data_IF_369024759874
#
_entry.id   IF_369024759874
#
_cell.length_a   1.000
_cell.length_b   1.000
_cell.length_c   1.000
_cell.angle_alpha   90.00
_cell.angle_beta   90.00
_cell.angle_gamma   90.00
#
_symmetry.space_group_name_H-M   'P 1'
#
loop_
_entity.id
_entity.type
_entity.pdbx_description
1 polymer ?
#
# COMPACT_ATOMS: atom_id res chain seq x y z
N UNK A 1 22.14 41.43 19.21
CA UNK A 1 22.04 39.73 19.67
C UNK A 1 21.49 39.18 18.89
N UNK A 2 21.63 38.09 18.33
CA UNK A 2 20.77 37.06 17.50
C UNK A 2 20.77 36.32 18.99
N UNK A 3 19.17 36.01 18.61
CA UNK A 3 18.93 34.97 19.68
C UNK A 3 19.01 33.70 19.19
N UNK A 4 19.58 33.14 19.97
CA UNK A 4 19.61 31.57 19.98
C UNK A 4 18.20 31.01 19.62
N UNK A 5 17.88 30.61 18.88
CA UNK A 5 16.61 29.86 18.42
C UNK A 5 17.37 27.88 18.96
N UNK A 6 16.86 27.57 20.29
CA UNK A 6 17.49 26.15 20.71
C UNK A 6 16.51 25.68 19.65
N UNK A 7 17.03 24.67 18.73
CA UNK A 7 16.37 24.00 17.94
C UNK A 7 16.51 22.63 18.66
N UNK A 8 15.32 22.16 20.08
CA UNK A 8 14.78 21.23 20.60
C UNK A 8 15.42 20.19 19.63
N UNK A 9 16.57 19.12 19.06
CA UNK A 9 16.37 17.98 18.30
C UNK A 9 15.89 17.19 19.05
N UNK A 10 14.86 16.63 18.08
CA UNK A 10 13.58 15.47 18.88
C UNK A 10 14.52 14.27 18.49
N UNK A 11 15.34 13.89 19.75
CA UNK A 11 16.10 12.69 19.63
C UNK A 11 14.88 11.39 19.10
N UNK A 12 15.27 10.85 17.74
CA UNK A 12 14.09 9.76 17.43
C UNK A 12 15.28 8.90 16.54
N UNK A 13 15.00 7.35 17.15
CA UNK A 13 16.04 6.47 16.78
C UNK A 13 15.43 5.99 15.75
N UNK A 14 16.56 6.24 14.56
CA UNK A 14 17.10 6.01 12.26
C UNK A 14 15.98 5.08 12.48
N UNK A 15 16.80 3.74 13.28
CA UNK A 15 16.09 2.28 12.98
C UNK A 15 15.12 1.94 13.20
N UNK A 16 14.35 2.79 14.23
CA UNK A 16 12.75 2.12 14.93
C UNK A 16 11.91 3.35 13.76
N UNK A 17 12.20 4.26 13.30
CA UNK A 17 11.30 5.18 12.34
C UNK A 17 11.68 4.27 10.74
N UNK A 18 12.88 3.56 10.67
CA UNK A 18 13.21 2.89 9.21
C UNK A 18 12.57 1.82 9.39
N UNK A 19 12.37 0.41 11.08
CA UNK A 19 11.25 -0.48 10.91
C UNK A 19 9.70 -0.30 10.63
N UNK A 20 9.15 1.35 11.06
CA UNK A 20 8.35 1.86 11.13
C UNK A 20 7.70 1.74 9.65
N UNK A 21 8.90 2.29 8.80
CA UNK A 21 8.46 2.68 7.43
C UNK A 21 8.56 0.79 6.79
N UNK A 22 9.56 0.45 7.24
CA UNK A 22 9.22 -1.14 6.33
C UNK A 22 7.78 -1.87 6.50
N UNK A 23 7.20 -1.46 7.66
CA UNK A 23 5.99 -2.11 7.83
C UNK A 23 4.99 -1.31 7.17
N UNK A 24 5.30 -0.29 7.11
CA UNK A 24 4.05 0.99 6.15
C UNK A 24 4.07 -0.13 4.86
N UNK A 25 5.39 -0.04 4.08
CA UNK A 25 5.60 -0.71 2.98
C UNK A 25 4.65 -2.03 2.90
N UNK A 26 5.09 -2.93 3.66
CA UNK A 26 4.33 -4.11 3.91
C UNK A 26 3.31 -4.15 3.60
N UNK A 27 2.56 -3.05 4.23
CA UNK A 27 0.76 -2.77 4.08
C UNK A 27 0.79 -2.21 2.92
N UNK A 28 1.16 -1.26 2.60
CA UNK A 28 1.14 -1.11 0.93
C UNK A 28 1.47 -2.19 0.02
N UNK A 29 1.90 -3.04 0.25
CA UNK A 29 2.11 -4.34 -0.58
C UNK A 29 0.83 -5.35 -0.33
N UNK A 30 0.54 -5.87 1.09
CA UNK A 30 -1.05 -5.98 1.11
C UNK A 30 -1.68 -5.33 0.50
N UNK A 31 -1.96 -3.69 0.44
CA UNK A 31 -3.26 -3.42 -0.57
C UNK A 31 -2.93 -3.43 -1.87
N UNK A 32 -2.05 -3.81 -2.18
CA UNK A 32 -2.29 -3.88 -3.62
C UNK A 32 -2.90 -4.85 -4.10
N UNK A 33 -2.44 -6.00 -3.28
CA UNK A 33 -2.64 -7.62 -4.04
C UNK A 33 -4.08 -8.02 -3.13
N UNK A 34 -4.12 -7.65 -2.59
CA UNK A 34 -5.75 -8.09 -1.66
C UNK A 34 -6.77 -8.25 -2.81
N UNK A 35 -7.37 -7.58 -3.25
CA UNK A 35 -8.55 -7.98 -3.63
C UNK A 35 -8.53 -8.65 -4.81
N UNK A 36 -7.16 -8.85 -5.38
CA UNK A 36 -7.01 -9.53 -6.70
C UNK A 36 -7.21 -10.96 -6.44
N UNK A 37 -6.80 -11.30 -4.95
CA UNK A 37 -5.84 -12.64 -4.48
C UNK A 37 -8.04 -13.02 -4.06
N UNK A 38 -8.66 -12.12 -3.16
CA UNK A 38 -9.65 -12.52 -3.16
C UNK A 38 -11.01 -12.24 -3.94
N UNK A 39 -10.82 -11.79 -4.69
CA UNK A 39 -12.18 -11.85 -5.65
C UNK A 39 -12.95 -12.45 -6.29
N UNK A 40 -11.90 -14.08 -6.94
CA UNK A 40 -12.56 -14.88 -7.16
C UNK A 40 -13.79 -15.39 -6.09
N UNK A 41 -13.32 -15.31 -5.15
CA UNK A 41 -14.25 -16.02 -3.67
C UNK A 41 -15.45 -15.13 -3.13
N UNK A 42 -15.15 -13.89 -3.86
CA UNK A 42 -15.72 -12.50 -3.30
C UNK A 42 -17.21 -12.81 -4.56
N UNK A 43 -16.88 -13.17 -5.49
CA UNK A 43 -17.59 -13.61 -6.28
C UNK A 43 -18.32 -14.96 -6.46
N UNK A 44 -18.19 -15.25 -6.14
CA UNK A 44 -18.74 -16.60 -5.66
C UNK A 44 -19.58 -16.66 -4.66
N UNK A 45 -19.52 -16.45 -3.36
CA UNK A 45 -19.81 -16.20 -2.43
C UNK A 45 -20.93 -15.17 -2.61
N UNK A 46 -21.12 -13.82 -3.18
CA UNK A 46 -21.94 -12.54 -3.35
C UNK A 46 -22.89 -12.89 -4.55
N UNK A 47 -22.43 -13.73 -5.53
CA UNK A 47 -22.99 -14.15 -6.92
C UNK A 47 -22.77 -12.99 -7.76
N UNK A 48 -21.96 -11.67 -7.43
CA UNK A 48 -21.36 -10.32 -8.41
C UNK A 48 -21.44 -10.49 -9.61
N UNK A 49 -22.36 -9.74 -10.04
CA UNK A 49 -22.20 -9.85 -11.30
C UNK A 49 -21.10 -9.05 -11.82
N UNK A 50 -21.32 -8.92 -13.58
CA UNK A 50 -19.62 -8.53 -14.18
C UNK A 50 -19.33 -7.33 -13.94
N UNK A 51 -20.80 -6.02 -14.13
CA UNK A 51 -20.43 -4.85 -13.37
C UNK A 51 -19.85 -4.71 -12.00
N UNK A 52 -20.80 -4.92 -11.21
CA UNK A 52 -20.20 -5.16 -10.00
C UNK A 52 -18.73 -5.09 -9.23
N UNK A 53 -17.97 -6.38 -9.90
CA UNK A 53 -16.84 -7.23 -10.12
C UNK A 53 -15.84 -5.72 -10.89
N UNK A 54 -16.04 -5.55 -11.84
CA UNK A 54 -15.35 -4.80 -12.43
C UNK A 54 -15.77 -2.54 -11.56
N UNK A 55 -16.47 -2.30 -11.38
CA UNK A 55 -16.62 -1.41 -10.18
C UNK A 55 -15.68 -1.38 -8.93
N UNK A 56 -15.64 -2.54 -8.17
CA UNK A 56 -14.67 -3.22 -7.28
C UNK A 56 -13.27 -2.99 -7.21
N UNK A 57 -12.50 -3.12 -8.82
CA UNK A 57 -11.34 -3.12 -9.40
C UNK A 57 -11.23 -1.98 -9.78
N UNK A 58 -12.24 -1.50 -10.11
CA UNK A 58 -12.04 0.15 -10.46
C UNK A 58 -12.11 1.35 -9.22
N UNK A 59 -12.44 1.00 -7.99
CA UNK A 59 -12.54 2.02 -6.87
C UNK A 59 -10.97 1.57 -6.01
N UNK A 60 -10.05 0.58 -6.17
CA UNK A 60 -9.08 0.31 -5.85
C UNK A 60 -8.07 1.58 -6.47
N UNK A 61 -7.61 1.90 -7.82
CA UNK A 61 -6.49 3.11 -8.29
C UNK A 61 -7.54 3.82 -8.08
N UNK A 62 -8.52 4.27 -7.97
CA UNK A 62 -9.11 5.39 -7.87
C UNK A 62 -8.85 6.19 -6.23
N UNK A 63 -8.96 5.22 -5.09
CA UNK A 63 -8.39 5.46 -4.07
C UNK A 63 -7.12 5.45 -3.42
N UNK A 64 -6.52 4.90 -4.31
CA UNK A 64 -4.44 5.07 -4.44
C UNK A 64 -4.22 6.51 -4.95
N UNK A 65 -4.89 7.14 -6.33
CA UNK A 65 -4.80 8.27 -6.89
C UNK A 65 -5.11 9.34 -5.38
N UNK A 66 -6.24 8.85 -4.79
CA UNK A 66 -6.97 10.13 -4.22
C UNK A 66 -5.77 10.09 -2.49
N UNK A 67 -5.41 8.64 -2.45
CA UNK A 67 -4.17 9.29 -1.18
C UNK A 67 -2.86 9.77 -1.51
N UNK A 68 -2.78 8.97 -3.13
CA UNK A 68 -0.60 10.23 -3.82
C UNK A 68 -1.00 11.67 -3.52
N UNK A 69 -2.59 12.04 -3.81
CA UNK A 69 -2.59 13.58 -4.28
C UNK A 69 -2.77 13.83 -3.35
N UNK A 70 -2.99 13.36 -1.72
CA UNK A 70 -3.47 14.46 -0.36
C UNK A 70 -1.82 14.00 0.45
N UNK A 71 -1.32 13.08 0.44
CA UNK A 71 0.05 12.45 1.52
C UNK A 71 0.78 14.01 1.72
N UNK A 72 1.35 14.14 0.39
CA UNK A 72 2.33 15.21 0.57
C UNK A 72 1.94 16.45 1.18
N UNK A 73 0.70 17.36 0.88
CA UNK A 73 0.38 18.36 1.74
C UNK A 73 0.34 18.31 3.14
N UNK A 74 -0.43 16.74 3.75
CA UNK A 74 -0.38 16.33 5.01
C UNK A 74 0.78 16.39 5.58
N UNK A 75 1.65 15.39 4.99
CA UNK A 75 3.38 15.06 6.12
C UNK A 75 3.99 16.25 6.13
N UNK A 76 4.22 17.22 4.95
CA UNK A 76 4.69 18.24 5.13
C UNK A 76 4.20 19.34 6.47
N UNK A 77 2.85 19.47 6.50
CA UNK A 77 2.16 19.94 7.76
C UNK A 77 2.20 19.39 8.99
N UNK A 78 2.17 18.14 8.94
CA UNK A 78 1.63 17.30 10.33
C UNK A 78 2.55 15.89 10.54
N UNK A 79 3.59 16.07 9.56
CA UNK A 79 4.38 15.06 9.58
C UNK A 79 3.93 13.66 9.59
N UNK A 80 5.51 12.86 9.65
CA UNK A 80 4.78 11.49 9.00
C UNK A 80 4.30 10.66 9.74
N UNK A 81 4.35 10.91 10.97
CA UNK A 81 3.45 9.55 12.16
C UNK A 81 2.16 9.99 11.75
N UNK A 82 1.54 11.02 11.46
CA UNK A 82 -0.01 11.65 11.58
C UNK A 82 -0.47 11.06 10.31
N UNK A 83 0.19 10.43 9.63
CA UNK A 83 -0.15 9.95 8.14
C UNK A 83 0.44 8.69 8.06
N UNK A 84 1.35 7.74 8.60
CA UNK A 84 1.63 6.21 8.41
C UNK A 84 0.61 5.71 9.40
N UNK A 85 0.37 6.54 11.23
CA UNK A 85 -0.49 5.42 11.49
C UNK A 85 -2.05 5.28 11.23
N UNK A 86 -2.41 6.34 11.03
CA UNK A 86 -4.20 6.23 10.27
C UNK A 86 -3.94 5.76 9.20
N UNK A 87 -3.04 5.35 8.08
CA UNK A 87 -3.35 4.92 6.79
C UNK A 87 -3.21 3.37 6.87
N UNK A 88 -2.22 3.00 7.53
CA UNK A 88 -1.99 1.82 8.56
C UNK A 88 -3.52 1.26 8.86
N UNK A 89 -4.43 2.07 10.03
CA UNK A 89 -5.60 1.76 10.39
C UNK A 89 -6.45 1.56 9.03
N UNK A 90 -6.18 2.27 7.99
CA UNK A 90 -7.44 2.43 7.18
C UNK A 90 -7.76 0.92 6.42
N UNK A 91 -5.81 1.11 5.99
CA UNK A 91 -5.61 -0.43 5.58
C UNK A 91 -6.20 -1.94 5.77
N UNK A 92 -6.42 -1.95 7.43
CA UNK A 92 -6.49 -2.85 7.70
C UNK A 92 -8.22 -2.95 7.77
N UNK A 93 -8.35 -1.72 8.34
CA UNK A 93 -10.44 -1.42 8.18
C UNK A 93 -11.05 -1.75 7.43
N UNK A 94 -10.32 -1.75 5.90
CA UNK A 94 -10.52 -1.84 4.50
C UNK A 94 -10.47 -3.12 4.47
N UNK A 95 -9.49 -4.31 4.16
CA UNK A 95 -9.03 -5.41 4.25
C UNK A 95 -10.26 -5.86 5.54
N UNK A 96 -10.82 -5.74 6.76
CA UNK A 96 -11.85 -6.49 7.34
C UNK A 96 -12.92 -6.20 6.67
N UNK A 97 -13.07 -5.38 6.13
CA UNK A 97 -14.27 -5.10 5.28
C UNK A 97 -14.58 -5.75 4.20
N UNK A 98 -13.77 -6.40 3.55
CA UNK A 98 -13.65 -7.84 2.43
C UNK A 98 -13.95 -9.07 2.99
N UNK A 99 -14.04 -9.23 4.45
CA UNK A 99 -14.11 -10.70 5.10
C UNK A 99 -15.26 -10.30 5.58
N UNK A 100 -15.64 -9.09 6.26
CA UNK A 100 -17.40 -9.18 6.60
C UNK A 100 -18.19 -8.53 5.96
N UNK A 101 -17.77 -7.55 5.14
CA UNK A 101 -19.17 -7.11 4.25
C UNK A 101 -19.93 -7.87 3.11
N UNK A 102 -21.13 -7.63 3.15
CA UNK A 102 -21.70 -8.55 2.52
C UNK A 102 -22.74 -7.77 0.76
N UNK A 103 -22.57 -6.42 1.14
CA UNK A 103 -23.26 -5.07 0.65
C UNK A 103 -22.17 -4.73 -0.52
N UNK A 104 -22.44 -4.42 -2.03
CA UNK A 104 -21.19 -3.99 -2.65
C UNK A 104 -21.10 -2.66 -2.22
N UNK A 105 -21.86 -1.50 -1.62
CA UNK A 105 -21.65 -0.72 -1.30
C UNK A 105 -20.52 -0.05 -0.06
N UNK A 106 -20.69 -1.13 0.33
CA UNK A 106 -19.40 -1.34 1.92
C UNK A 106 -18.38 -1.89 1.52
N UNK A 107 -18.29 -2.74 0.16
CA UNK A 107 -17.16 -3.53 -0.45
C UNK A 107 -16.51 -2.26 -1.13
N UNK A 108 -17.21 -1.48 -1.48
CA UNK A 108 -16.75 -0.69 -2.37
C UNK A 108 -15.94 0.45 -1.37
N UNK A 109 -16.66 0.94 -0.16
CA UNK A 109 -16.27 1.85 0.51
C UNK A 109 -14.73 1.14 1.34
N UNK A 110 -14.86 -0.31 1.16
CA UNK A 110 -13.69 -0.74 1.91
C UNK A 110 -12.40 -1.33 0.65
N UNK A 111 -12.85 -0.89 -0.44
CA UNK A 111 -11.38 -1.26 -1.65
C UNK A 111 -10.96 1.15 -1.52
N UNK A 112 -12.42 1.21 -1.30
CA UNK A 112 -11.50 2.75 -1.62
C UNK A 112 -10.91 3.14 -0.44
N UNK A 113 -11.04 3.11 0.73
CA UNK A 113 -10.26 2.91 1.97
C UNK A 113 -8.52 2.20 2.14
N UNK A 114 -8.93 0.43 1.42
CA UNK A 114 -7.68 0.12 1.06
C UNK A 114 -6.38 1.05 -0.29
N UNK A 115 -7.43 1.43 -1.06
CA UNK A 115 -6.77 2.14 -1.79
C UNK A 115 -6.03 2.93 -1.40
N UNK A 116 -6.69 4.20 -0.54
CA UNK A 116 -6.75 5.55 -0.06
C UNK A 116 -5.62 5.31 0.75
N UNK A 117 -5.54 4.46 1.98
CA UNK A 117 -4.53 3.85 3.07
C UNK A 117 -2.99 3.28 2.38
N UNK A 118 -3.73 2.56 1.07
CA UNK A 118 -2.18 2.02 0.29
C UNK A 118 -1.12 3.44 -0.72
N UNK A 119 -2.12 4.14 -1.07
CA UNK A 119 -1.75 5.11 -1.59
C UNK A 119 -0.58 6.61 -1.08
N UNK A 120 -1.23 6.66 -0.20
CA UNK A 120 -0.35 7.17 1.21
C UNK A 120 0.56 6.60 2.00
N UNK A 121 0.53 5.08 2.13
CA UNK A 121 1.81 4.61 2.69
C UNK A 121 2.68 4.56 1.68
N UNK A 122 2.45 3.98 0.14
CA UNK A 122 3.65 4.51 -0.79
C UNK A 122 4.49 5.71 -0.87
N UNK A 123 3.67 6.76 -0.80
CA UNK A 123 4.41 8.50 -0.78
C UNK A 123 5.36 8.22 0.13
N UNK A 124 4.46 8.65 1.28
CA UNK A 124 4.74 8.45 3.07
C UNK A 124 6.23 7.75 3.24
N UNK A 125 6.09 6.28 3.33
CA UNK A 125 7.54 5.07 3.02
C UNK A 125 8.48 5.82 2.73
N UNK A 126 8.05 5.76 1.28
CA UNK A 126 9.63 6.46 0.34
C UNK A 126 9.96 7.94 0.57
N UNK A 127 9.53 8.74 1.30
CA UNK A 127 9.35 10.10 1.76
C UNK A 127 10.37 10.16 2.92
N UNK A 128 9.85 9.58 3.71
CA UNK A 128 10.25 8.89 5.01
C UNK A 128 11.85 8.54 5.09
N UNK A 129 11.79 7.31 4.04
CA UNK A 129 13.50 6.34 4.44
C UNK A 129 14.19 8.08 3.31
N UNK A 130 14.13 8.16 2.34
CA UNK A 130 14.67 9.49 2.06
C UNK A 130 14.56 10.31 3.02
N UNK A 131 14.29 11.09 3.80
CA UNK A 131 14.45 11.86 4.51
C UNK A 131 15.10 11.76 5.97
N UNK A 132 15.33 10.20 6.43
CA UNK A 132 16.39 9.73 7.32
C UNK A 132 17.48 9.20 7.05
N UNK A 133 17.84 8.94 5.40
CA UNK A 133 18.88 8.45 5.14
C UNK A 133 19.58 9.64 4.37
N UNK A 134 20.92 9.30 4.75
CA UNK A 134 22.02 9.78 3.90
C UNK A 134 22.45 9.54 2.61
N UNK A 135 22.84 10.67 1.87
CA UNK A 135 22.60 10.48 0.46
C UNK A 135 23.57 9.20 -0.52
N UNK A 136 25.00 8.42 0.51
CA UNK A 136 25.12 7.64 0.40
C UNK A 136 24.66 5.97 0.48
N UNK A 137 23.53 5.99 1.26
CA UNK A 137 22.97 5.35 2.15
C UNK A 137 21.05 5.11 0.97
N UNK A 138 20.55 6.03 0.94
CA UNK A 138 19.14 6.64 0.35
C UNK A 138 18.88 5.22 -0.90
N UNK A 139 19.77 5.19 -1.33
CA UNK A 139 19.64 4.40 -2.54
C UNK A 139 19.18 2.77 -2.05
N UNK A 140 20.26 2.27 -1.09
CA UNK A 140 20.53 1.14 -0.85
C UNK A 140 19.01 0.70 0.29
N UNK A 141 18.91 1.99 1.34
CA UNK A 141 17.68 1.61 2.14
C UNK A 141 16.05 1.60 1.37
N UNK A 142 16.15 2.45 0.11
CA UNK A 142 15.00 2.31 -0.31
C UNK A 142 14.73 1.23 -1.57
N UNK A 143 16.03 0.41 -1.43
CA UNK A 143 16.16 -1.14 -2.35
C UNK A 143 15.06 -2.23 -0.86
N UNK A 144 16.02 -1.54 0.08
CA UNK A 144 15.59 -2.63 0.68
C UNK A 144 14.08 -2.21 1.81
N UNK A 145 13.60 -1.37 1.58
CA UNK A 145 12.08 -1.22 1.46
C UNK A 145 11.11 -1.58 0.68
N UNK A 146 11.61 -1.67 -0.91
CA UNK A 146 11.12 -2.12 -1.56
C UNK A 146 10.86 -3.95 -1.42
N UNK A 147 11.78 -4.85 -0.63
CA UNK A 147 11.97 -5.89 -0.08
C UNK A 147 10.12 -6.30 0.57
N UNK A 148 10.24 -5.09 1.45
CA UNK A 148 8.79 -5.02 2.53
C UNK A 148 7.63 -4.94 1.64
N UNK A 149 7.70 -4.57 0.53
CA UNK A 149 6.41 -4.13 -0.41
C UNK A 149 6.22 -5.67 -0.89
N UNK A 150 7.33 -6.29 -1.70
CA UNK A 150 7.16 -7.90 -1.75
C UNK A 150 6.55 -8.90 -0.84
N UNK A 151 7.15 -8.81 0.57
CA UNK A 151 6.64 -9.54 1.71
C UNK A 151 5.21 -9.40 1.72
N UNK A 152 4.76 -8.24 1.53
CA UNK A 152 3.49 -7.57 1.81
C UNK A 152 2.65 -8.27 0.59
N UNK A 153 3.09 -7.92 -0.36
CA UNK A 153 2.33 -8.29 -1.22
C UNK A 153 2.30 -10.10 -1.95
N UNK A 154 3.23 -10.50 -1.52
CA UNK A 154 3.53 -12.45 -1.34
C UNK A 154 2.82 -12.91 -0.24
N UNK A 155 2.73 -12.34 0.59
CA UNK A 155 2.13 -12.96 2.13
C UNK A 155 0.85 -13.42 1.68
N UNK A 156 -0.21 -12.72 0.83
CA UNK A 156 -1.83 -12.71 0.84
C UNK A 156 -1.65 -14.07 0.06
N UNK A 157 -1.54 -14.44 -1.61
CA UNK A 157 -1.54 -15.01 -1.95
C UNK A 157 -1.15 -16.23 -1.81
N UNK A 158 0.12 -16.39 -1.20
CA UNK A 158 0.41 -17.45 -0.46
C UNK A 158 0.28 -18.04 0.96
N UNK A 159 -0.46 -16.99 1.28
CA UNK A 159 -1.07 -17.79 3.08
C UNK A 159 -3.02 -18.21 2.41
N UNK A 160 -3.60 -17.37 1.13
CA UNK A 160 -4.82 -18.27 0.87
C UNK A 160 -4.53 -18.98 -0.18
N UNK A 161 -3.22 -19.00 -0.81
CA UNK A 161 -3.57 -20.37 -2.03
C UNK A 161 -2.76 -21.43 -1.01
N UNK A 162 -1.95 -21.70 0.70
CA UNK A 162 -2.10 -22.41 1.22
C UNK A 162 -2.94 -23.33 1.94
N UNK A 163 -4.10 -22.04 2.54
CA UNK A 163 -4.75 -22.58 3.79
C UNK A 163 -6.48 -22.26 3.42
N UNK A 164 -6.44 -22.06 1.85
CA UNK A 164 -7.92 -22.33 1.69
C UNK A 164 -8.24 -23.20 1.74
N UNK A 165 -7.51 -24.89 1.53
CA UNK A 165 -8.01 -26.12 1.53
C UNK A 165 -8.73 -26.62 3.44
N UNK A 166 -8.33 -25.84 3.89
CA UNK A 166 -8.81 -26.01 5.50
C UNK A 166 -9.48 -24.66 6.34
N UNK A 167 -9.34 -23.59 5.90
CA UNK A 167 -9.89 -22.44 6.51
C UNK A 167 -10.35 -21.27 4.95
N UNK A 168 -11.66 -20.80 5.66
CA UNK A 168 -12.19 -19.93 4.39
C UNK A 168 -11.52 -18.54 4.60
N UNK A 169 -11.41 -17.71 3.32
CA UNK A 169 -10.71 -16.35 3.05
C UNK A 169 -11.12 -15.16 4.29
N UNK A 170 -12.19 -15.31 4.65
CA UNK A 170 -12.56 -14.41 5.80
C UNK A 170 -11.78 -14.66 6.63
N UNK A 171 -11.47 -16.07 7.23
CA UNK A 171 -10.51 -16.36 8.44
C UNK A 171 -9.01 -16.10 8.01
N UNK A 172 -8.93 -16.63 6.92
CA UNK A 172 -7.46 -16.00 6.79
C UNK A 172 -7.24 -14.47 6.86
N UNK A 173 -8.27 -13.76 6.08
CA UNK A 173 -8.04 -12.63 6.49
C UNK A 173 -7.75 -12.01 7.68
N UNK A 174 -9.06 -12.20 8.73
CA UNK A 174 -8.69 -12.24 9.83
C UNK A 174 -7.22 -12.02 10.42
N UNK A 175 -6.85 -13.27 10.45
CA UNK A 175 -5.68 -13.62 10.95
C UNK A 175 -4.52 -12.78 10.35
N UNK A 176 -4.66 -12.37 9.57
CA UNK A 176 -3.55 -11.34 8.37
C UNK A 176 -3.68 -9.70 9.14
N UNK A 177 -4.84 -9.99 9.84
CA UNK A 177 -5.24 -8.31 10.13
C UNK A 177 -4.50 -8.36 11.83
N UNK A 178 -5.14 -9.36 12.51
CA UNK A 178 -4.57 -9.52 13.55
C UNK A 178 -2.74 -9.69 13.54
N UNK A 179 -2.05 -9.59 12.92
CA UNK A 179 -0.43 -9.27 12.33
C UNK A 179 -0.42 -8.57 12.11
N UNK A 180 -1.07 -7.55 11.58
CA UNK A 180 -1.25 -5.96 10.45
C UNK A 180 -1.75 -4.93 11.90
N UNK A 181 -2.28 -5.45 13.10
CA UNK A 181 -2.58 -4.61 14.39
C UNK A 181 -1.36 -4.86 15.03
N UNK A 182 -0.75 -5.84 15.07
CA UNK A 182 0.55 -6.15 16.13
C UNK A 182 1.44 -4.97 15.46
N UNK A 183 1.65 -5.36 14.16
CA UNK A 183 2.53 -4.13 13.59
C UNK A 183 1.91 -2.17 13.57
N UNK A 184 0.76 -1.86 13.69
CA UNK A 184 0.40 -1.00 13.85
C UNK A 184 0.67 -0.43 15.61
N UNK A 185 0.43 -1.63 16.22
CA UNK A 185 0.66 -1.37 18.30
C UNK A 185 2.11 -0.94 17.98
N UNK A 186 2.90 -1.47 17.40
CA UNK A 186 4.61 -1.21 16.76
C UNK A 186 4.81 0.25 16.80
N UNK A 187 4.03 0.63 15.55
CA UNK A 187 4.46 2.17 15.12
C UNK A 187 3.54 3.25 16.24
N UNK A 188 2.89 3.26 16.78
CA UNK A 188 2.56 3.83 17.87
C UNK A 188 3.45 4.90 18.65
N UNK A 189 4.23 4.16 19.88
CA UNK A 189 4.76 4.73 20.88
C UNK A 189 6.55 5.18 19.84
N UNK A 190 6.37 4.81 18.53
CA UNK A 190 7.89 5.42 17.74
C UNK A 190 7.72 6.82 17.43
N UNK A 191 8.71 7.65 17.74
CA UNK A 191 9.39 9.09 17.44
C UNK A 191 9.52 9.25 16.37
N UNK A 192 8.78 9.71 15.40
CA UNK A 192 9.54 10.36 14.02
C UNK A 192 9.75 11.64 14.11
N UNK A 193 10.58 11.96 12.91
CA UNK A 193 11.04 13.25 12.47
C UNK A 193 10.02 14.75 12.13
N UNK A 194 10.51 15.39 12.86
CA UNK A 194 9.70 16.56 12.59
C UNK A 194 8.92 17.18 11.42
N UNK A 195 8.26 17.95 11.17
CA UNK A 195 7.71 18.01 10.20
C UNK A 195 8.61 19.07 9.36
N UNK A 196 9.04 19.08 8.30
CA UNK A 196 9.88 20.03 7.64
C UNK A 196 9.33 21.53 7.25
N UNK A 197 7.57 21.78 7.11
CA UNK A 197 6.97 22.87 6.49
C UNK A 197 5.91 23.08 7.23
N UNK A 198 6.03 23.88 8.50
CA UNK A 198 5.27 24.21 9.34
C UNK A 198 4.09 25.13 8.73
N UNK A 199 4.44 25.53 7.56
CA UNK A 199 3.48 27.23 7.19
C UNK A 199 2.93 26.31 5.94
N UNK A 200 2.60 25.25 5.56
CA UNK A 200 2.17 24.26 4.31
C UNK A 200 3.18 24.04 2.87
N UNK A 201 2.51 23.22 2.31
CA UNK A 201 3.56 22.68 0.71
C UNK A 201 3.65 24.18 0.13
N UNK A 202 4.14 24.51 -0.75
CA UNK A 202 3.79 25.57 -2.13
C UNK A 202 3.55 25.14 -3.03
N UNK A 203 2.44 24.85 -3.29
CA UNK A 203 1.19 24.39 -4.12
C UNK A 203 1.96 24.54 -5.37
N UNK A 204 2.04 25.94 -5.47
CA UNK A 204 2.41 26.88 -7.09
C UNK A 204 4.28 26.32 -7.54
N UNK A 205 4.82 25.85 -6.39
CA UNK A 205 6.49 25.50 -7.07
C UNK A 205 5.96 24.06 -7.22
N UNK A 206 5.13 23.20 -6.80
CA UNK A 206 4.92 21.97 -6.91
C UNK A 206 4.73 21.82 -8.67
N UNK A 207 3.44 22.67 -8.83
CA UNK A 207 2.75 22.62 -9.86
C UNK A 207 3.92 23.39 -11.39
N UNK A 208 5.42 24.15 -11.21
CA UNK A 208 6.24 24.28 -11.71
C UNK A 208 7.08 23.64 -12.20
N UNK A 209 6.72 21.83 -11.52
CA UNK A 209 7.44 20.97 -11.57
C UNK A 209 6.83 19.91 -12.85
N UNK A 210 5.60 20.40 -12.86
CA UNK A 210 4.81 19.77 -14.13
C UNK A 210 5.50 20.26 -15.85
N UNK A 211 6.45 21.35 -15.80
CA UNK A 211 7.04 21.60 -16.86
C UNK A 211 8.16 21.10 -17.06
N UNK A 212 8.68 20.57 -16.13
CA UNK A 212 10.12 19.54 -16.74
C UNK A 212 9.82 18.37 -17.51
N UNK A 213 10.53 18.46 -18.50
CA UNK A 213 10.13 17.29 -19.58
C UNK A 213 10.96 16.05 -19.06
N UNK A 214 11.52 16.39 -18.42
CA UNK A 214 12.42 14.81 -17.53
C UNK A 214 11.32 14.20 -16.53
N UNK A 215 10.89 15.08 -16.07
CA UNK A 215 10.01 14.46 -14.43
C UNK A 215 8.58 13.90 -15.15
N UNK A 216 8.05 14.45 -16.37
CA UNK A 216 7.16 14.01 -17.39
C UNK A 216 6.80 12.72 -17.45
N UNK A 217 8.46 12.48 -18.34
CA UNK A 217 8.75 11.07 -18.69
C UNK A 217 9.09 10.07 -18.03
N UNK A 218 9.47 10.53 -17.08
CA UNK A 218 9.51 9.57 -15.59
C UNK A 218 8.31 8.72 -15.40
N UNK A 219 7.31 10.20 -14.87
CA UNK A 219 6.02 9.99 -14.44
C UNK A 219 4.92 9.15 -15.56
N UNK A 220 5.11 9.12 -16.71
CA UNK A 220 5.13 8.34 -17.76
C UNK A 220 5.34 6.95 -17.71
N UNK A 221 6.66 6.71 -17.72
CA UNK A 221 6.96 5.06 -17.68
C UNK A 221 6.28 4.80 -16.27
N UNK A 222 6.59 5.18 -14.96
CA UNK A 222 5.63 4.45 -13.49
C UNK A 222 4.49 4.52 -13.97
N UNK A 223 3.75 5.39 -14.57
CA UNK A 223 2.36 5.40 -14.51
C UNK A 223 1.83 4.17 -15.60
N UNK A 224 2.40 3.92 -16.67
CA UNK A 224 2.74 2.60 -17.84
C UNK A 224 3.04 1.22 -16.60
N UNK A 225 3.96 1.24 -15.77
CA UNK A 225 4.24 -0.04 -15.48
C UNK A 225 3.36 0.00 -14.33
N UNK A 226 3.18 0.93 -13.20
CA UNK A 226 2.13 0.48 -12.37
C UNK A 226 0.79 0.14 -12.57
N UNK A 227 0.46 0.41 -14.15
CA UNK A 227 -0.57 0.32 -14.77
C UNK A 227 -1.00 -1.15 -15.08
N UNK A 228 0.11 -1.90 -15.45
CA UNK A 228 0.62 -3.14 -15.87
C UNK A 228 0.67 -3.88 -14.70
N UNK A 229 1.06 -3.18 -13.53
CA UNK A 229 1.40 -4.18 -12.51
C UNK A 229 -0.29 -4.29 -11.56
N UNK A 230 -0.98 -3.26 -11.84
CA UNK A 230 -2.22 -3.28 -11.27
C UNK A 230 -2.96 -4.34 -11.79
N UNK A 231 -2.91 -4.20 -13.33
CA UNK A 231 -3.70 -5.19 -14.54
C UNK A 231 -3.62 -6.66 -13.53
N UNK A 232 -2.15 -6.99 -13.66
CA UNK A 232 -1.49 -8.40 -13.50
C UNK A 232 -2.42 -8.79 -12.11
N UNK A 233 -1.92 -7.93 -11.08
CA UNK A 233 -2.04 -8.16 -9.72
C UNK A 233 -3.97 -8.37 -9.45
N UNK A 234 -4.75 -7.53 -9.98
CA UNK A 234 -6.15 -7.87 -9.73
C UNK A 234 -7.49 -8.55 -10.61
N UNK A 235 -6.59 -9.01 -11.97
CA UNK A 235 -7.19 -9.32 -12.98
C UNK A 235 -6.52 -10.87 -13.23
N UNK A 236 -5.16 -11.59 -12.98
CA UNK A 236 -4.50 -12.93 -13.30
C UNK A 236 -5.51 -13.59 -12.34
N UNK A 237 -6.05 -13.99 -11.27
CA UNK A 237 -6.69 -14.66 -10.47
C UNK A 237 -8.04 -15.42 -10.76
N UNK A 238 -8.45 -13.87 -11.80
CA UNK A 238 -10.19 -14.07 -11.88
C UNK A 238 -9.89 -14.76 -13.67
N UNK A 239 -8.72 -14.24 -14.79
CA UNK A 239 -8.68 -14.30 -15.49
C UNK A 239 -8.10 -16.16 -15.81
N UNK A 240 -7.49 -16.58 -15.56
CA UNK A 240 -7.07 -18.30 -14.83
C UNK A 240 -8.11 -18.98 -14.57
N UNK A 241 -8.94 -18.52 -13.86
CA UNK A 241 -10.39 -19.06 -13.18
C UNK A 241 -11.59 -19.09 -13.95
N UNK A 242 -11.47 -18.24 -15.14
CA UNK A 242 -12.73 -18.29 -16.54
C UNK A 242 -12.00 -18.89 -17.38
N UNK A 243 -10.84 -18.79 -17.54
CA UNK A 243 -10.53 -19.05 -19.14
C UNK A 243 -10.02 -19.98 -19.44
N UNK A 244 -9.72 -21.12 -18.21
CA UNK A 244 -8.61 -21.71 -18.13
C UNK A 244 -8.92 -23.11 -17.29
N UNK A 245 -10.03 -23.00 -16.82
CA UNK A 245 -10.61 -24.38 -15.67
C UNK A 245 -9.54 -24.50 -14.98
N UNK A 246 -8.50 -23.76 -14.44
CA UNK A 246 -7.55 -23.53 -13.57
C UNK A 246 -8.38 -23.65 -12.11
N UNK A 247 -7.79 -24.54 -11.28
CA UNK A 247 -8.07 -24.99 -9.50
C UNK A 247 -7.79 -23.18 -9.11
N UNK A 248 -8.96 -22.51 -7.55
CA UNK A 248 -8.48 -21.48 -7.44
C UNK A 248 -7.06 -21.05 -6.80
N UNK A 249 -6.61 -21.76 -5.90
CA UNK A 249 -5.67 -22.42 -5.69
C UNK A 249 -4.02 -22.53 -6.16
N UNK A 250 -4.21 -22.90 -7.92
CA UNK A 250 -3.33 -22.87 -8.82
C UNK A 250 -3.53 -21.59 -9.29
N UNK A 251 -4.29 -21.23 -9.80
CA UNK A 251 -4.64 -19.57 -9.74
C UNK A 251 -3.44 -18.55 -8.58
N UNK A 252 -3.84 -18.75 -7.89
CA UNK A 252 -3.14 -18.20 -6.42
C UNK A 252 -1.42 -18.10 -6.37
N UNK A 253 -1.01 -19.65 -6.90
CA UNK A 253 0.57 -19.89 -7.28
C UNK A 253 0.56 -19.29 -8.37
N UNK A 254 -0.08 -19.25 -9.75
CA UNK A 254 0.81 -18.04 -10.40
C UNK A 254 1.04 -16.81 -10.12
N UNK A 255 0.06 -16.44 -9.68
CA UNK A 255 0.07 -14.76 -8.82
C UNK A 255 1.43 -15.23 -8.50
N UNK A 256 1.34 -15.76 -6.99
CA UNK A 256 3.04 -15.62 -5.96
C UNK A 256 4.12 -15.95 -6.89
N UNK A 257 4.06 -16.51 -8.25
CA UNK A 257 4.95 -16.51 -9.19
C UNK A 257 5.59 -15.44 -9.71
N UNK A 258 4.81 -14.79 -10.35
CA UNK A 258 4.47 -13.50 -10.55
C UNK A 258 4.82 -12.69 -9.98
N UNK A 259 4.44 -11.99 -8.73
CA UNK A 259 5.07 -11.02 -7.79
C UNK A 259 6.61 -11.34 -7.11
N UNK A 260 6.70 -13.00 -6.90
CA UNK A 260 7.95 -13.09 -6.70
C UNK A 260 8.93 -12.68 -8.08
N UNK A 261 8.66 -12.99 -9.30
CA UNK A 261 9.58 -12.36 -10.06
C UNK A 261 9.91 -10.69 -10.39
N UNK A 262 8.67 -10.11 -10.07
CA UNK A 262 8.59 -8.90 -9.67
C UNK A 262 9.44 -8.40 -8.65
N UNK A 263 9.32 -8.78 -7.50
CA UNK A 263 9.69 -8.40 -6.05
C UNK A 263 11.67 -8.55 -6.54
N UNK A 264 12.13 -10.10 -7.12
CA UNK A 264 13.65 -10.04 -7.14
C UNK A 264 14.07 -9.32 -8.53
N UNK A 265 13.38 -8.72 -9.08
CA UNK A 265 13.64 -7.79 -10.52
C UNK A 265 13.86 -6.71 -9.43
N UNK A 266 13.94 -6.25 -8.52
CA UNK A 266 13.46 -4.77 -8.04
C UNK A 266 14.81 -4.84 -6.93
#
# INVERSE_FOLDING_TARGET
MPSKITCMSNSYHKNLVFTAACIGMCFFGVSMITLGAVLPSLIAKLNLSGLQTTSLVTFLPLGMLAGSLIFGPIVDRFGHKALLVPSCIIVLLGMEGLAFFESVPLLQASIVGIGLGGGILNGETNALVSDISGESEKGSRLSFLGMFYGLGALGIPMLLGSLSRHYSFETILLGIGVVMLAGIIFCIPVRFPAPKQAQGFPVKEGLGLLKESSLLLLSFILFFQSGIEGVCNNWSTSYFGQMTDIPANQALIALTCMVTGLTVAR
#
